data_IF_675535010501
#
_entry.id   IF_675535010501
#
_cell.length_a   1.000
_cell.length_b   1.000
_cell.length_c   1.000
_cell.angle_alpha   90.00
_cell.angle_beta   90.00
_cell.angle_gamma   90.00
#
_symmetry.space_group_name_H-M   'P 1'
#
loop_
_entity.id
_entity.type
_entity.pdbx_description
1 polymer ?
#
# COMPACT_ATOMS: atom_id res chain seq x y z
N UNK A 1 -52.52 -14.41 22.09
CA UNK A 1 -51.51 -14.31 23.48
C UNK A 1 -50.57 -13.97 22.57
N UNK A 2 -50.13 -12.83 23.18
CA UNK A 2 -48.90 -12.02 22.89
C UNK A 2 -47.90 -12.31 23.54
N UNK A 3 -46.79 -12.40 22.47
CA UNK A 3 -45.43 -12.97 22.61
C UNK A 3 -44.42 -11.51 22.94
N UNK A 4 -44.66 -10.63 23.89
CA UNK A 4 -43.77 -9.61 24.42
C UNK A 4 -42.50 -10.11 24.81
N UNK A 5 -41.09 -9.06 24.27
CA UNK A 5 -40.14 -9.94 24.69
C UNK A 5 -40.02 -10.11 26.29
N UNK A 6 -39.36 -11.00 26.91
CA UNK A 6 -38.99 -11.38 28.89
C UNK A 6 -38.17 -10.53 29.30
N UNK A 7 -39.11 -10.02 30.29
CA UNK A 7 -39.01 -8.95 31.44
C UNK A 7 -37.45 -9.19 31.56
N UNK A 8 -37.04 -7.85 31.34
CA UNK A 8 -35.66 -6.90 32.53
C UNK A 8 -34.04 -8.35 32.01
N UNK A 9 -33.53 -8.36 31.25
CA UNK A 9 -32.15 -8.14 30.58
C UNK A 9 -31.14 -7.59 31.71
N UNK A 10 -30.46 -7.57 32.41
CA UNK A 10 -29.97 -7.15 33.19
C UNK A 10 -28.76 -5.85 32.01
N UNK A 11 -28.54 -4.43 32.79
CA UNK A 11 -27.52 -4.04 32.00
C UNK A 11 -26.28 -4.53 31.81
N UNK A 12 -25.82 -5.18 32.44
CA UNK A 12 -24.35 -5.82 31.80
C UNK A 12 -24.42 -6.54 31.21
N UNK A 13 -25.74 -7.78 30.89
CA UNK A 13 -25.77 -8.77 30.24
C UNK A 13 -25.86 -7.73 28.30
N UNK A 14 -26.76 -6.87 28.69
CA UNK A 14 -26.99 -6.30 27.84
C UNK A 14 -25.43 -5.59 26.46
N UNK A 15 -25.01 -5.43 27.49
CA UNK A 15 -23.53 -4.67 27.24
C UNK A 15 -22.87 -5.34 27.14
N UNK A 16 -22.76 -7.00 27.73
CA UNK A 16 -21.94 -8.31 27.38
C UNK A 16 -22.29 -8.72 26.01
N UNK A 17 -23.40 -8.65 25.64
CA UNK A 17 -24.20 -8.84 24.50
C UNK A 17 -23.40 -7.86 23.14
N UNK A 18 -23.84 -6.20 23.18
CA UNK A 18 -22.99 -5.82 22.37
C UNK A 18 -21.88 -5.49 22.55
N UNK A 19 -21.05 -5.93 23.23
CA UNK A 19 -19.47 -6.21 23.00
C UNK A 19 -19.18 -7.71 22.36
N UNK A 20 -19.76 -8.60 22.33
CA UNK A 20 -20.19 -9.92 21.60
C UNK A 20 -20.25 -10.10 19.93
N UNK A 21 -21.39 -9.10 19.71
CA UNK A 21 -21.84 -8.75 18.24
C UNK A 21 -20.62 -7.98 17.84
N UNK A 22 -20.39 -7.01 18.28
CA UNK A 22 -18.98 -6.34 18.24
C UNK A 22 -17.90 -6.72 17.55
N UNK A 23 -17.82 -8.37 18.39
CA UNK A 23 -16.66 -8.97 18.15
C UNK A 23 -16.83 -9.66 17.07
N UNK A 24 -17.54 -10.60 16.86
CA UNK A 24 -18.68 -11.15 15.87
C UNK A 24 -18.54 -10.49 14.66
N UNK A 25 -19.21 -9.32 14.54
CA UNK A 25 -18.73 -7.94 13.10
C UNK A 25 -17.40 -8.07 12.85
N UNK A 26 -16.67 -8.63 12.88
CA UNK A 26 -14.96 -8.82 12.41
C UNK A 26 -14.74 -8.60 10.69
N UNK A 27 -15.67 -7.96 10.15
CA UNK A 27 -16.35 -7.71 8.49
C UNK A 27 -15.90 -6.51 9.07
N UNK A 28 -14.09 -5.67 8.26
CA UNK A 28 -13.86 -4.40 8.48
C UNK A 28 -15.34 -3.42 7.76
N UNK A 29 -15.25 -2.55 8.11
CA UNK A 29 -15.67 -1.50 7.58
C UNK A 29 -15.48 -1.41 5.74
N UNK A 30 -16.21 -1.55 4.94
CA UNK A 30 -15.87 -1.61 3.23
C UNK A 30 -15.71 -0.33 2.91
N UNK A 31 -13.89 -1.15 2.54
CA UNK A 31 -13.30 -0.46 1.93
C UNK A 31 -14.31 0.62 0.48
N UNK A 32 -13.88 2.06 0.81
CA UNK A 32 -14.61 2.90 -0.12
C UNK A 32 -13.60 2.61 -1.65
N UNK A 33 -14.48 1.68 -2.88
CA UNK A 33 -14.08 1.59 -3.93
C UNK A 33 -14.30 2.82 -4.83
N UNK A 34 -13.47 3.12 -5.37
CA UNK A 34 -13.43 4.22 -6.86
C UNK A 34 -13.28 3.78 -7.69
N UNK A 35 -13.88 3.56 -9.28
CA UNK A 35 -13.76 2.92 -10.19
C UNK A 35 -12.76 4.57 -10.76
N UNK A 36 -11.73 4.65 -11.67
CA UNK A 36 -10.60 5.74 -11.70
C UNK A 36 -11.61 5.91 -13.06
N UNK A 37 -12.09 7.00 -13.65
CA UNK A 37 -12.15 7.67 -14.94
C UNK A 37 -10.55 7.94 -15.57
N UNK A 38 -10.30 7.10 -16.09
CA UNK A 38 -8.65 7.50 -16.71
C UNK A 38 -7.47 6.62 -15.46
N UNK A 39 -6.20 7.33 -15.90
CA UNK A 39 -4.97 6.66 -15.08
C UNK A 39 -5.04 6.25 -13.60
N UNK A 40 -5.16 5.04 -13.20
CA UNK A 40 -4.94 4.35 -11.98
C UNK A 40 -3.71 5.00 -11.30
N UNK A 41 -3.93 6.25 -10.86
CA UNK A 41 -2.54 6.41 -10.27
C UNK A 41 -2.01 5.84 -8.66
N UNK A 42 -3.43 5.34 -8.28
CA UNK A 42 -2.95 4.14 -7.35
C UNK A 42 -1.78 3.22 -7.57
N UNK A 43 -2.63 2.41 -8.59
CA UNK A 43 -1.77 1.83 -9.27
C UNK A 43 0.27 1.87 -9.78
N UNK A 44 0.08 2.99 -10.33
CA UNK A 44 1.04 3.84 -10.85
C UNK A 44 1.85 3.76 -9.89
N UNK A 45 2.09 4.45 -8.47
CA UNK A 45 2.26 4.82 -7.24
C UNK A 45 2.75 3.19 -6.88
N UNK A 46 1.81 2.09 -6.83
CA UNK A 46 2.30 1.11 -6.27
C UNK A 46 3.41 0.63 -7.43
N UNK A 47 2.88 -0.01 -7.91
CA UNK A 47 3.89 -0.69 -9.28
C UNK A 47 5.43 0.36 -8.96
N UNK A 48 5.29 1.68 -9.51
CA UNK A 48 6.63 2.09 -9.21
C UNK A 48 7.29 2.17 -7.75
N UNK A 49 6.70 1.96 -6.88
CA UNK A 49 7.31 1.69 -5.02
C UNK A 49 7.56 0.30 -5.39
N UNK A 50 7.15 -0.74 -5.78
CA UNK A 50 7.45 -2.17 -6.01
C UNK A 50 8.51 -2.67 -6.92
N UNK A 51 8.61 -1.73 -8.11
CA UNK A 51 9.62 -1.88 -9.04
C UNK A 51 10.55 -1.55 -8.28
N UNK A 52 10.77 -0.27 -7.83
CA UNK A 52 12.41 0.55 -7.61
C UNK A 52 12.65 -0.55 -6.22
N UNK A 53 11.88 -0.48 -5.63
CA UNK A 53 12.54 -1.94 -4.58
C UNK A 53 13.08 -2.59 -4.80
N UNK A 54 12.47 -3.69 -5.63
CA UNK A 54 12.75 -4.91 -6.26
C UNK A 54 13.74 -5.26 -7.61
N UNK A 55 13.61 -4.15 -7.65
CA UNK A 55 14.73 -3.89 -9.53
C UNK A 55 15.67 -2.71 -8.98
N UNK A 56 15.13 -1.77 -8.71
CA UNK A 56 15.71 -0.47 -8.32
C UNK A 56 16.75 -0.81 -7.43
N UNK A 57 16.82 -1.34 -6.16
CA UNK A 57 17.69 -1.58 -5.01
C UNK A 57 18.72 -2.41 -5.64
N UNK A 58 18.08 -3.46 -5.92
CA UNK A 58 19.40 -4.36 -6.34
C UNK A 58 20.28 -4.02 -7.63
N UNK A 59 19.95 -3.69 -8.91
CA UNK A 59 20.50 -2.62 -9.72
C UNK A 59 21.42 -1.78 -8.98
N UNK A 60 21.30 -0.98 -7.85
CA UNK A 60 21.99 0.41 -6.73
C UNK A 60 23.06 -0.92 -6.23
N UNK A 61 22.41 -1.88 -5.81
CA UNK A 61 23.42 -2.54 -5.19
C UNK A 61 24.55 -3.19 -5.92
N UNK A 62 24.15 -4.03 -6.89
CA UNK A 62 25.02 -4.76 -7.85
C UNK A 62 26.17 -3.89 -8.57
N UNK A 63 25.60 -2.23 -8.92
CA UNK A 63 26.76 -0.95 -9.21
C UNK A 63 27.85 -0.81 -8.21
N UNK A 64 27.17 -1.24 -6.99
CA UNK A 64 28.24 -0.31 -5.87
C UNK A 64 29.43 -1.44 -5.58
N UNK A 65 29.08 -2.76 -6.54
CA UNK A 65 30.41 -3.72 -6.30
C UNK A 65 31.49 -3.20 -7.20
N UNK A 66 31.11 -2.28 -7.88
CA UNK A 66 32.35 -1.55 -8.85
C UNK A 66 33.22 0.05 -8.91
N UNK A 67 32.13 0.04 -6.96
CA UNK A 67 32.80 1.78 -6.50
C UNK A 67 33.38 1.89 -5.10
N UNK A 68 34.47 2.02 -4.79
CA UNK A 68 34.83 2.63 -3.87
C UNK A 68 34.29 3.26 -2.92
N UNK A 69 33.61 2.79 -1.91
CA UNK A 69 32.54 3.47 -1.33
C UNK A 69 33.16 3.42 0.26
N UNK A 70 34.32 4.33 0.73
CA UNK A 70 34.62 3.98 2.03
C UNK A 70 34.13 4.52 2.96
N UNK A 71 33.09 5.68 2.92
CA UNK A 71 32.36 6.53 3.57
C UNK A 71 30.55 6.14 3.72
N UNK A 72 30.07 6.43 4.33
CA UNK A 72 28.35 6.23 4.52
C UNK A 72 28.11 7.53 3.28
N UNK A 73 29.06 8.56 3.65
CA UNK A 73 28.36 9.52 2.56
C UNK A 73 28.38 9.51 1.25
N UNK A 74 29.45 8.54 0.80
CA UNK A 74 30.12 7.84 -0.48
C UNK A 74 28.93 7.13 -0.82
N UNK A 75 28.31 6.48 -0.23
CA UNK A 75 27.13 5.49 -0.41
C UNK A 75 26.27 6.01 -0.51
N UNK A 76 25.75 6.96 0.18
CA UNK A 76 24.03 7.31 -0.08
C UNK A 76 24.94 8.49 -1.53
N UNK A 77 25.80 9.23 -1.76
CA UNK A 77 25.61 10.12 -2.63
C UNK A 77 25.57 9.04 -3.89
N UNK A 78 26.39 7.88 -3.93
CA UNK A 78 25.85 7.03 -5.05
C UNK A 78 24.63 6.70 -5.22
N UNK A 79 24.32 5.74 -4.19
CA UNK A 79 22.73 5.26 -4.05
C UNK A 79 21.85 6.62 -4.89
N UNK A 80 21.98 7.90 -4.33
CA UNK A 80 21.42 9.14 -4.71
C UNK A 80 21.42 9.21 -6.33
N UNK A 81 22.83 8.88 -6.84
CA UNK A 81 22.92 9.63 -8.26
C UNK A 81 22.41 8.24 -9.24
N UNK A 82 22.58 7.14 -8.54
CA UNK A 82 21.54 5.99 -9.81
C UNK A 82 20.96 5.92 -9.61
N UNK A 83 20.25 5.98 -8.37
CA UNK A 83 18.58 5.83 -7.72
C UNK A 83 17.61 6.56 -8.50
N UNK A 84 17.94 8.20 -8.64
CA UNK A 84 16.92 8.90 -9.30
C UNK A 84 16.79 8.60 -10.67
N UNK A 85 17.68 8.22 -11.64
CA UNK A 85 17.48 8.23 -13.07
C UNK A 85 16.51 6.85 -13.06
N UNK A 86 16.77 5.72 -12.10
CA UNK A 86 16.35 4.26 -12.37
C UNK A 86 14.51 4.95 -11.60
N UNK A 87 14.53 5.59 -11.09
CA UNK A 87 13.04 6.09 -10.32
C UNK A 87 12.35 6.73 -11.79
N UNK A 88 13.05 7.87 -11.94
CA UNK A 88 12.43 8.77 -13.01
C UNK A 88 11.59 7.76 -13.93
N UNK A 89 12.82 6.93 -14.79
CA UNK A 89 12.57 6.18 -15.63
C UNK A 89 11.29 5.48 -15.85
N UNK A 90 11.39 4.57 -14.33
CA UNK A 90 10.36 3.99 -14.05
C UNK A 90 9.01 4.18 -13.91
N UNK A 91 8.67 5.95 -13.35
CA UNK A 91 7.82 6.31 -13.20
C UNK A 91 6.92 6.96 -14.56
N UNK A 92 7.82 7.33 -15.40
CA UNK A 92 7.44 7.57 -16.53
C UNK A 92 7.29 6.35 -17.42
N UNK A 93 8.10 5.01 -17.44
CA UNK A 93 7.41 3.69 -17.78
C UNK A 93 5.71 3.38 -17.36
N UNK A 94 5.83 3.59 -16.19
CA UNK A 94 4.42 2.83 -15.46
C UNK A 94 3.29 3.83 -15.81
N UNK A 95 3.58 4.85 -15.86
CA UNK A 95 2.48 6.07 -16.14
C UNK A 95 1.88 6.11 -17.78
N UNK A 96 3.25 5.89 -18.89
CA UNK A 96 2.87 5.52 -20.39
C UNK A 96 2.20 4.49 -20.37
N UNK A 97 3.10 3.32 -19.41
CA UNK A 97 1.94 1.99 -19.95
C UNK A 97 0.52 2.05 -19.21
N UNK A 98 0.42 2.49 -18.04
CA UNK A 98 -0.73 3.03 -17.47
C UNK A 98 -2.03 3.47 -18.39
N UNK A 99 -1.77 4.52 -18.30
CA UNK A 99 -2.40 5.65 -20.30
C UNK A 99 -2.73 4.64 -21.15
N UNK A 100 -1.56 4.06 -21.82
CA UNK A 100 -1.50 3.41 -23.01
C UNK A 100 -2.79 2.10 -23.23
N UNK A 101 -3.06 1.39 -21.38
CA UNK A 101 -3.84 0.53 -21.12
C UNK A 101 -5.43 1.03 -20.93
N UNK A 102 -5.60 2.11 -21.28
CA UNK A 102 -6.78 3.12 -20.70
C UNK A 102 -7.84 2.94 -22.36
N UNK A 103 -6.67 3.51 -23.46
CA UNK A 103 -7.18 3.70 -24.22
C UNK A 103 -8.21 2.62 -25.35
#
# INVERSE_FOLDING_TARGET
>A
MSNGPPASVPIAEAAALKRAASRLSLVPEPVETTTPDGVDYGWVMQVTFVVTILVGAPIVAVLSLNADLPSWGARAEFAIRVGAPIWFLTALAVFAYAKRKQE
#
